data_IF_724705563613
#
_entry.id   IF_724705563613
#
_cell.length_a   1.000
_cell.length_b   1.000
_cell.length_c   1.000
_cell.angle_alpha   90.00
_cell.angle_beta   90.00
_cell.angle_gamma   90.00
#
_symmetry.space_group_name_H-M   'P 1'
#
loop_
_entity.id
_entity.type
_entity.pdbx_description
1 polymer ?
#
# COMPACT_ATOMS: atom_id res chain seq x y z
N UNK A 1 20.77 20.03 -30.32
CA UNK A 1 20.48 19.13 -30.12
C UNK A 1 19.72 20.08 -28.33
N UNK A 2 18.38 19.42 -28.46
CA UNK A 2 17.55 19.84 -27.86
C UNK A 2 16.07 19.99 -27.76
N UNK A 3 15.35 18.37 -27.96
CA UNK A 3 13.67 18.63 -28.22
C UNK A 3 13.42 17.81 -27.31
N UNK A 4 14.16 16.95 -26.41
CA UNK A 4 13.81 15.58 -25.37
C UNK A 4 13.65 15.95 -23.96
N UNK A 5 14.32 17.22 -23.82
CA UNK A 5 14.32 17.98 -22.59
C UNK A 5 13.15 17.97 -22.15
N UNK A 6 12.50 19.35 -23.32
CA UNK A 6 10.93 20.51 -22.80
C UNK A 6 9.70 19.47 -22.85
N UNK A 7 9.81 17.93 -22.91
CA UNK A 7 8.86 16.94 -22.96
C UNK A 7 8.31 17.31 -21.13
N UNK A 8 6.73 17.39 -21.30
CA UNK A 8 6.45 17.65 -20.24
C UNK A 8 5.86 15.93 -19.29
N UNK A 9 5.72 15.35 -20.43
CA UNK A 9 5.83 13.71 -20.18
C UNK A 9 7.23 13.33 -19.30
N UNK A 10 7.92 13.62 -20.06
CA UNK A 10 9.59 12.86 -19.60
C UNK A 10 10.04 13.76 -18.28
N UNK A 11 9.96 15.35 -18.02
CA UNK A 11 9.72 16.03 -17.02
C UNK A 11 9.22 15.25 -15.74
N UNK A 12 7.83 14.52 -15.90
CA UNK A 12 6.96 14.28 -15.27
C UNK A 12 7.17 13.23 -14.62
N UNK A 13 7.86 11.60 -15.64
CA UNK A 13 8.13 10.69 -14.88
C UNK A 13 9.39 11.28 -14.49
N UNK A 14 10.41 12.03 -14.19
CA UNK A 14 11.82 12.05 -13.72
C UNK A 14 11.25 12.80 -12.74
N UNK A 15 10.41 13.42 -12.35
CA UNK A 15 10.19 13.72 -11.07
C UNK A 15 9.52 13.14 -9.85
N UNK A 16 9.03 11.94 -10.41
CA UNK A 16 7.73 10.87 -9.74
C UNK A 16 9.28 9.79 -9.26
N UNK A 17 10.23 9.65 -10.34
CA UNK A 17 11.35 8.90 -10.13
C UNK A 17 12.29 9.41 -9.05
N UNK A 18 12.51 10.92 -8.55
CA UNK A 18 12.40 11.36 -7.75
C UNK A 18 12.36 11.32 -6.83
N UNK A 19 10.73 11.31 -6.73
CA UNK A 19 9.92 11.22 -5.26
C UNK A 19 10.75 10.08 -4.84
N UNK A 20 9.92 8.95 -5.97
CA UNK A 20 10.47 7.56 -5.01
C UNK A 20 11.45 7.26 -4.40
N UNK A 21 13.21 7.76 -5.18
CA UNK A 21 14.33 7.70 -5.20
C UNK A 21 14.62 8.73 -3.92
N UNK A 22 13.49 9.63 -3.38
CA UNK A 22 13.55 10.46 -1.94
C UNK A 22 14.54 11.32 -2.28
N UNK A 23 14.84 11.48 -3.70
CA UNK A 23 16.01 12.56 -3.54
C UNK A 23 15.12 14.14 -3.64
N UNK A 24 15.94 14.87 -2.57
CA UNK A 24 15.81 16.66 -2.71
C UNK A 24 15.56 17.45 -4.32
N UNK A 25 14.00 17.76 -4.49
CA UNK A 25 14.33 18.43 -5.40
C UNK A 25 13.63 19.67 -4.83
N UNK A 26 14.18 20.76 -5.65
CA UNK A 26 14.22 22.68 -5.08
C UNK A 26 14.06 23.24 -6.19
N UNK A 27 13.77 24.12 -5.90
CA UNK A 27 12.75 25.31 -6.53
C UNK A 27 11.44 25.12 -7.39
N UNK A 28 11.89 25.86 -8.56
CA UNK A 28 10.23 25.72 -9.47
C UNK A 28 10.09 23.87 -9.73
N UNK A 29 11.36 22.83 -9.67
CA UNK A 29 11.01 21.47 -9.87
C UNK A 29 10.44 20.96 -8.58
N UNK A 30 10.51 21.60 -7.14
CA UNK A 30 9.58 21.20 -6.06
C UNK A 30 8.23 21.78 -6.89
N UNK A 31 8.10 22.69 -6.80
CA UNK A 31 6.68 22.67 -7.24
C UNK A 31 6.17 22.12 -8.30
N UNK A 32 6.60 22.14 -9.40
CA UNK A 32 6.44 20.99 -10.19
C UNK A 32 5.94 19.53 -9.65
N UNK A 33 7.14 19.36 -9.07
CA UNK A 33 6.42 17.55 -8.67
C UNK A 33 5.56 17.63 -7.28
N UNK A 34 4.96 18.56 -6.61
CA UNK A 34 3.89 18.55 -5.93
C UNK A 34 2.53 18.81 -6.85
N UNK A 35 2.39 19.62 -8.02
CA UNK A 35 1.74 19.47 -8.77
C UNK A 35 1.54 18.14 -9.78
N UNK A 36 2.05 17.82 -9.67
CA UNK A 36 2.33 15.90 -10.18
C UNK A 36 1.57 15.22 -8.95
N UNK A 37 2.02 15.31 -7.93
CA UNK A 37 1.67 14.49 -6.88
C UNK A 37 0.43 14.66 -6.54
N UNK A 38 -0.39 15.81 -6.85
CA UNK A 38 -1.52 15.77 -6.07
C UNK A 38 -2.82 15.40 -6.72
N UNK A 39 -2.60 14.76 -8.48
CA UNK A 39 -3.44 14.22 -8.99
C UNK A 39 -3.41 13.28 -8.73
N UNK A 40 -1.99 12.54 -8.75
CA UNK A 40 -1.85 11.31 -9.65
C UNK A 40 -2.73 10.25 -8.68
N UNK A 41 -2.64 10.27 -6.92
CA UNK A 41 -3.59 8.96 -6.96
C UNK A 41 -4.85 8.88 -7.72
N UNK A 42 -5.64 9.89 -7.98
CA UNK A 42 -6.70 9.66 -8.71
C UNK A 42 -7.16 8.99 -10.07
N UNK A 43 -5.72 9.59 -10.96
CA UNK A 43 -5.22 9.10 -11.56
C UNK A 43 -5.02 7.52 -12.00
N UNK A 44 -4.42 7.15 -11.01
CA UNK A 44 -3.92 5.95 -10.46
C UNK A 44 -5.31 4.71 -10.39
N UNK A 45 -5.88 5.61 -9.58
CA UNK A 45 -7.12 5.34 -9.54
C UNK A 45 -8.44 4.98 -10.13
N UNK A 46 -8.26 5.91 -11.18
CA UNK A 46 -8.78 5.92 -12.76
C UNK A 46 -8.36 4.56 -13.41
N UNK A 47 -7.01 4.47 -13.80
CA UNK A 47 -6.60 3.31 -14.19
C UNK A 47 -7.05 2.06 -13.93
N UNK A 48 -6.73 2.04 -12.88
CA UNK A 48 -6.95 0.68 -12.07
C UNK A 48 -8.03 0.24 -12.55
N UNK A 49 -9.20 1.26 -11.84
CA UNK A 49 -10.51 0.98 -12.42
C UNK A 49 -10.78 0.44 -14.09
N UNK A 50 -9.96 1.03 -15.26
CA UNK A 50 -9.75 0.82 -16.39
C UNK A 50 -9.73 -1.10 -16.73
N UNK A 51 -8.16 -0.87 -16.20
CA UNK A 51 -7.49 -2.09 -16.05
C UNK A 51 -8.33 -3.59 -15.26
N UNK A 52 -9.03 -3.20 -14.49
CA UNK A 52 -10.09 -4.40 -13.67
C UNK A 52 -11.28 -4.43 -14.50
N UNK A 53 -11.76 -3.35 -15.10
CA UNK A 53 -12.61 -3.80 -16.31
C UNK A 53 -12.50 -4.41 -17.61
N UNK A 54 -10.97 -4.85 -17.91
CA UNK A 54 -10.75 -5.79 -18.94
C UNK A 54 -10.14 -7.35 -18.22
N UNK A 55 -10.32 -7.19 -16.35
CA UNK A 55 -10.10 -8.64 -16.32
C UNK A 55 -7.94 -8.72 -16.17
N UNK A 56 -7.89 -7.75 -16.22
CA UNK A 56 -5.86 -7.96 -16.28
C UNK A 56 -5.49 -7.83 -14.46
N UNK A 57 -5.58 -8.76 -13.86
CA UNK A 57 -5.27 -8.85 -12.64
C UNK A 57 -3.90 -8.31 -12.27
N UNK A 58 -2.86 -8.77 -13.01
CA UNK A 58 -1.42 -8.50 -12.56
C UNK A 58 -1.32 -7.11 -12.81
N UNK A 59 -1.66 -6.87 -13.96
CA UNK A 59 -1.88 -4.88 -13.80
C UNK A 59 -2.05 -4.34 -13.38
N UNK A 60 -3.61 -4.63 -12.45
CA UNK A 60 -4.75 -4.04 -11.77
C UNK A 60 -3.59 -4.07 -10.25
N UNK A 61 -3.05 -4.90 -9.47
CA UNK A 61 -2.23 -5.16 -9.01
C UNK A 61 -0.85 -4.15 -8.44
N UNK A 62 -0.25 -4.04 -10.12
CA UNK A 62 1.19 -3.47 -10.02
C UNK A 62 0.23 -1.65 -9.88
N UNK A 63 -0.53 -1.60 -10.58
CA UNK A 63 -1.41 -0.04 -10.47
C UNK A 63 -1.49 0.37 -9.05
N UNK A 64 -2.17 -0.89 -8.31
CA UNK A 64 -2.48 -0.17 -7.00
C UNK A 64 -1.22 -0.23 -6.10
N UNK A 65 -0.54 -1.13 -6.53
CA UNK A 65 1.13 -0.79 -5.75
C UNK A 65 1.62 0.71 -6.16
N UNK A 66 1.71 1.28 -7.35
CA UNK A 66 2.01 2.51 -7.87
C UNK A 66 1.56 3.67 -6.92
N UNK A 67 0.41 3.35 -6.69
CA UNK A 67 -0.30 4.80 -5.80
C UNK A 67 0.11 4.30 -4.37
N UNK A 68 0.51 3.40 -4.00
CA UNK A 68 1.29 3.33 -2.21
C UNK A 68 2.29 4.14 -2.65
N UNK A 69 3.01 3.70 -3.80
CA UNK A 69 4.60 4.43 -4.15
C UNK A 69 4.61 5.74 -4.03
N UNK A 70 3.24 6.72 -4.90
CA UNK A 70 3.46 7.42 -5.19
C UNK A 70 2.81 8.01 -3.43
N UNK A 71 1.99 7.45 -2.55
CA UNK A 71 1.53 8.09 -1.18
C UNK A 71 2.80 8.28 -0.11
N UNK A 72 3.91 7.08 -0.55
CA UNK A 72 4.90 7.05 0.84
C UNK A 72 6.03 7.24 0.15
N UNK A 73 6.33 8.10 -1.19
CA UNK A 73 7.58 8.48 -1.60
C UNK A 73 9.06 6.95 -1.57
N UNK A 74 8.16 6.10 -2.13
CA UNK A 74 9.01 4.87 -1.99
C UNK A 74 9.31 3.86 -3.51
N UNK A 75 10.15 3.13 -3.92
CA UNK A 75 10.21 2.34 -4.49
C UNK A 75 9.43 1.15 -3.77
N UNK A 76 9.09 0.43 -4.57
CA UNK A 76 8.33 -1.34 -4.12
C UNK A 76 9.19 -2.46 -3.93
N UNK A 77 10.54 -2.07 -4.23
CA UNK A 77 11.69 -2.50 -3.61
C UNK A 77 12.68 -2.30 -2.24
N UNK A 78 11.63 -1.01 -2.52
CA UNK A 78 12.75 -0.61 -1.08
C UNK A 78 12.16 -1.35 0.59
N UNK A 79 12.73 -0.61 1.18
CA UNK A 79 11.89 -1.83 2.51
C UNK A 79 10.91 -0.92 2.78
N UNK A 80 10.18 -1.70 3.34
CA UNK A 80 8.44 -1.37 3.88
C UNK A 80 8.93 -0.43 5.34
N UNK A 81 9.41 -0.46 6.08
CA UNK A 81 10.06 -0.04 7.39
C UNK A 81 10.25 1.68 7.10
N UNK A 82 10.52 1.84 6.01
CA UNK A 82 10.96 2.92 5.68
C UNK A 82 10.07 3.78 5.38
N UNK A 83 8.26 3.13 5.75
CA UNK A 83 7.40 4.41 5.68
C UNK A 83 7.41 4.56 7.08
N UNK A 84 7.90 4.07 7.94
CA UNK A 84 7.58 4.96 9.20
C UNK A 84 8.44 6.00 9.51
N UNK A 85 8.14 6.93 10.53
CA UNK A 85 8.51 7.97 11.08
C UNK A 85 9.94 7.57 11.90
N UNK A 86 11.05 8.69 10.95
CA UNK A 86 12.25 8.89 11.46
C UNK A 86 13.03 7.54 11.21
N UNK A 87 12.81 6.59 9.89
CA UNK A 87 13.54 5.09 9.29
C UNK A 87 14.13 5.91 8.13
N UNK A 88 15.48 5.94 8.35
CA UNK A 88 16.26 6.10 7.43
C UNK A 88 17.11 4.41 6.74
N UNK A 89 17.56 5.01 5.38
CA UNK A 89 17.68 3.65 5.08
C UNK A 89 19.02 3.19 5.57
N UNK A 90 19.93 3.32 6.44
CA UNK A 90 20.60 3.29 7.31
C UNK A 90 20.31 2.40 8.53
N UNK A 91 19.68 2.99 8.97
CA UNK A 91 18.64 2.24 9.77
C UNK A 91 17.98 1.18 9.59
N UNK A 92 17.30 1.18 8.18
CA UNK A 92 16.06 0.28 8.13
C UNK A 92 17.43 -1.15 7.46
N UNK A 93 18.61 -1.18 6.56
CA UNK A 93 19.75 -2.00 6.73
C UNK A 93 20.11 -2.53 8.27
N UNK A 94 20.30 -2.06 9.30
CA UNK A 94 20.31 -2.33 10.17
C UNK A 94 19.01 -3.58 10.63
N UNK A 95 18.11 -3.29 10.77
CA UNK A 95 16.92 -3.71 11.03
C UNK A 95 16.63 -4.86 10.26
N UNK A 96 16.88 -5.05 9.12
CA UNK A 96 16.87 -6.30 8.10
C UNK A 96 17.92 -6.85 8.53
N UNK A 97 19.29 -6.73 8.59
CA UNK A 97 20.56 -7.66 9.16
C UNK A 97 20.23 -8.43 10.80
N UNK A 98 19.15 -7.76 11.20
CA UNK A 98 18.10 -8.44 12.71
C UNK A 98 17.37 -9.03 12.56
N UNK A 99 17.11 -9.13 11.23
CA UNK A 99 15.53 -10.50 10.60
C UNK A 99 14.38 -9.87 10.86
N UNK A 100 14.50 -8.33 11.00
CA UNK A 100 13.01 -7.13 10.79
C UNK A 100 12.42 -7.04 9.54
N UNK A 101 11.74 -7.09 8.89
CA UNK A 101 11.67 -6.85 6.85
C UNK A 101 10.56 -6.66 7.32
N UNK A 102 9.11 -6.66 8.39
CA UNK A 102 7.68 -5.87 7.81
C UNK A 102 7.56 -4.90 8.92
N UNK A 103 6.50 -4.43 8.47
CA UNK A 103 5.53 -3.87 9.89
C UNK A 103 5.31 -4.48 10.97
N UNK A 104 4.47 -6.00 10.25
CA UNK A 104 3.99 -6.64 11.24
C UNK A 104 5.20 -7.67 12.81
N UNK A 105 6.29 -7.80 12.42
CA UNK A 105 7.49 -7.84 13.15
C UNK A 105 7.91 -6.83 13.91
N UNK A 106 7.37 -5.64 13.67
CA UNK A 106 7.12 -4.57 15.28
C UNK A 106 6.41 -4.83 16.17
N UNK A 107 5.70 -5.46 15.69
CA UNK A 107 4.41 -5.81 17.23
C UNK A 107 4.78 -6.66 17.79
N UNK A 108 5.75 -7.82 17.46
CA UNK A 108 5.93 -8.98 18.40
C UNK A 108 7.60 -8.59 18.99
N UNK A 109 8.13 -6.71 18.51
CA UNK A 109 9.60 -6.88 19.02
C UNK A 109 9.17 -6.67 20.57
N UNK A 110 10.06 -6.59 21.40
CA UNK A 110 9.86 -6.59 22.89
C UNK A 110 10.76 -4.65 22.58
N UNK A 111 10.07 -4.26 23.71
CA UNK A 111 10.69 -2.69 24.02
C UNK A 111 12.18 -2.19 24.16
N UNK A 112 12.98 -3.31 25.08
CA UNK A 112 14.42 -3.19 24.58
C UNK A 112 14.93 -3.64 23.48
N UNK A 113 14.47 -4.60 22.77
CA UNK A 113 15.33 -4.78 21.29
C UNK A 113 14.59 -3.37 20.87
N UNK A 114 13.71 -2.90 20.86
CA UNK A 114 13.15 -1.53 19.95
C UNK A 114 14.12 -0.48 20.22
N UNK A 115 14.55 -0.59 21.85
CA UNK A 115 15.13 1.11 22.50
C UNK A 115 17.06 0.66 21.94
N UNK A 116 17.11 -0.65 21.66
CA UNK A 116 18.75 -0.76 21.26
C UNK A 116 18.51 -0.69 20.21
N UNK A 117 17.87 -0.83 19.49
CA UNK A 117 17.68 -1.12 17.61
C UNK A 117 17.64 0.43 17.08
N UNK A 118 16.79 1.14 17.79
CA UNK A 118 16.28 2.32 17.51
C UNK A 118 17.43 3.32 17.73
N UNK A 119 17.98 3.20 18.82
CA UNK A 119 18.55 4.40 19.12
C UNK A 119 18.04 6.07 19.34
N UNK A 120 16.73 5.60 19.08
CA UNK A 120 16.04 7.08 18.96
C UNK A 120 16.12 7.96 20.35
N UNK A 121 15.49 9.18 20.90
CA UNK A 121 15.11 9.55 21.88
C UNK A 121 13.36 9.41 21.65
N UNK A 122 12.91 9.01 23.19
CA UNK A 122 11.62 8.51 23.50
C UNK A 122 10.48 9.29 22.89
N UNK A 123 10.59 9.95 22.08
CA UNK A 123 9.42 11.26 21.88
C UNK A 123 9.48 10.36 20.25
N UNK A 124 10.35 9.51 19.60
CA UNK A 124 10.18 9.24 18.41
C UNK A 124 10.08 7.91 18.76
N UNK A 125 9.90 7.45 19.85
CA UNK A 125 9.53 6.39 20.49
C UNK A 125 8.14 5.89 20.00
N UNK A 126 7.34 6.84 20.48
CA UNK A 126 5.80 7.20 20.70
C UNK A 126 5.13 7.15 19.03
N UNK A 127 5.69 7.98 18.25
CA UNK A 127 5.36 8.06 16.74
C UNK A 127 5.62 7.10 16.43
N UNK A 128 6.32 6.20 16.60
CA UNK A 128 7.06 4.74 15.59
C UNK A 128 5.64 3.74 16.40
N UNK A 129 5.27 3.65 17.24
CA UNK A 129 4.40 2.84 18.06
C UNK A 129 3.01 3.36 17.72
N UNK A 130 2.48 4.63 17.46
CA UNK A 130 1.28 5.50 17.46
C UNK A 130 0.93 4.99 15.61
N UNK A 131 1.82 5.25 14.99
CA UNK A 131 1.88 4.72 13.41
C UNK A 131 1.30 3.06 13.33
N UNK A 132 2.00 2.40 14.07
CA UNK A 132 2.00 0.91 13.60
C UNK A 132 0.39 0.69 14.40
N UNK A 133 0.36 1.67 15.90
CA UNK A 133 -0.97 1.01 16.17
C UNK A 133 -2.08 1.38 15.47
N UNK A 134 -1.83 2.46 14.26
CA UNK A 134 -2.71 3.06 13.34
C UNK A 134 -2.65 2.12 12.37
N UNK A 135 -2.29 0.82 11.92
CA UNK A 135 -2.00 0.01 10.99
C UNK A 135 -2.41 -1.29 11.06
N UNK A 136 -2.88 -1.17 12.43
CA UNK A 136 -3.34 -2.60 13.37
C UNK A 136 -4.68 -2.75 12.36
N UNK A 137 -4.98 -4.04 11.18
CA UNK A 137 -5.91 -5.04 11.08
C UNK A 137 -6.07 -6.26 11.63
N UNK A 138 -7.39 -6.19 11.61
CA UNK A 138 -8.07 -7.86 12.67
C UNK A 138 -8.05 -8.62 11.76
N UNK A 139 -7.17 -9.68 11.97
CA UNK A 139 -7.28 -11.07 11.15
C UNK A 139 -8.61 -11.48 10.94
N UNK A 140 -9.24 -11.24 8.95
CA UNK A 140 -10.13 -11.77 8.74
C UNK A 140 -10.76 -13.30 8.23
N UNK A 141 -11.72 -13.83 8.53
CA UNK A 141 -11.75 -15.41 8.62
C UNK A 141 -13.51 -15.40 7.85
N UNK A 142 -13.39 -16.58 6.71
CA UNK A 142 -14.11 -16.68 5.76
C UNK A 142 -15.86 -17.15 6.07
N UNK A 143 -17.32 -17.01 5.45
CA UNK A 143 -17.54 -16.47 3.93
C UNK A 143 -18.51 -15.78 4.12
N UNK A 144 -18.26 -14.86 3.50
CA UNK A 144 -19.07 -12.98 3.58
C UNK A 144 -17.83 -12.54 4.36
N UNK A 145 -17.41 -11.93 3.36
CA UNK A 145 -16.43 -10.93 3.93
C UNK A 145 -16.95 -9.28 4.29
N UNK A 146 -17.67 -9.66 5.37
CA UNK A 146 -17.34 -8.60 6.61
C UNK A 146 -16.29 -8.48 7.32
N UNK A 147 -16.05 -6.80 6.73
CA UNK A 147 -14.97 -6.35 8.24
C UNK A 147 -16.10 -6.35 9.06
N UNK A 148 -15.27 -6.79 10.17
CA UNK A 148 -16.06 -6.49 11.76
C UNK A 148 -15.68 -4.86 12.22
N UNK A 149 -15.50 -3.81 12.13
CA UNK A 149 -15.38 -2.58 12.38
C UNK A 149 -15.55 -2.29 13.58
N UNK A 150 -15.83 -3.71 14.60
CA UNK A 150 -15.99 -2.99 16.25
C UNK A 150 -14.57 -2.70 16.52
N UNK A 151 -13.49 -3.03 16.90
CA UNK A 151 -12.04 -3.11 16.74
C UNK A 151 -11.43 -1.88 16.52
N UNK A 152 -11.60 -1.14 15.49
CA UNK A 152 -10.76 -0.03 14.88
C UNK A 152 -11.19 1.47 15.72
N UNK A 153 -9.93 1.82 16.06
CA UNK A 153 -9.96 3.15 17.08
C UNK A 153 -11.29 3.97 16.61
N UNK A 154 -11.74 4.92 17.06
CA UNK A 154 -13.28 5.91 16.70
C UNK A 154 -12.77 6.63 15.48
N UNK A 155 -11.39 7.38 15.78
CA UNK A 155 -11.24 8.33 14.65
C UNK A 155 -9.55 7.50 14.27
N UNK A 156 -9.46 6.68 12.64
CA UNK A 156 -8.11 6.42 12.22
C UNK A 156 -7.64 8.27 11.95
N UNK A 157 -6.72 8.63 12.29
CA UNK A 157 -6.21 9.99 11.75
C UNK A 157 -5.55 9.47 10.05
N UNK A 158 -5.19 10.84 9.82
CA UNK A 158 -4.76 10.60 8.18
C UNK A 158 -3.68 9.50 7.76
N UNK A 159 -3.09 9.02 6.71
CA UNK A 159 -2.18 7.98 6.48
C UNK A 159 -0.89 9.12 6.65
N UNK A 160 0.16 8.64 7.73
CA UNK A 160 1.68 8.57 7.79
C UNK A 160 2.51 9.12 6.35
N UNK A 161 2.52 9.93 5.76
CA UNK A 161 3.17 10.11 4.30
C UNK A 161 3.80 11.27 4.37
N UNK A 162 4.75 11.69 5.20
CA UNK A 162 5.34 12.72 5.20
C UNK A 162 5.93 13.12 4.01
N UNK A 163 6.15 12.72 2.66
CA UNK A 163 6.33 13.12 1.70
C UNK A 163 5.73 13.37 0.97
N UNK A 164 4.71 12.94 1.04
CA UNK A 164 3.59 13.59 0.34
C UNK A 164 2.82 14.71 0.54
N UNK A 165 2.01 15.60 -0.30
CA UNK A 165 1.99 17.10 -0.16
C UNK A 165 0.77 17.51 0.32
N UNK A 166 -0.20 16.77 0.92
CA UNK A 166 -1.07 16.85 1.73
C UNK A 166 -1.47 15.37 2.11
N UNK A 167 -2.25 15.83 3.53
CA UNK A 167 -3.22 14.80 4.21
C UNK A 167 -3.81 13.87 3.53
N UNK A 168 -3.95 12.43 3.26
CA UNK A 168 -4.85 11.52 2.95
C UNK A 168 -5.63 10.62 3.91
N UNK A 169 -6.35 10.55 3.53
CA UNK A 169 -7.54 9.54 4.62
C UNK A 169 -6.77 7.75 3.53
N UNK A 170 -6.87 6.90 4.22
CA UNK A 170 -6.80 5.64 3.87
C UNK A 170 -7.71 4.78 3.10
N UNK A 171 -7.57 4.84 1.95
CA UNK A 171 -8.46 3.96 1.13
C UNK A 171 -8.08 2.51 0.98
N UNK A 172 -8.79 1.61 0.93
CA UNK A 172 -8.56 0.14 0.00
C UNK A 172 -9.33 -0.18 -1.03
N UNK A 173 -8.49 -0.75 -2.01
CA UNK A 173 -8.92 -1.28 -2.79
C UNK A 173 -9.32 -2.95 -2.40
N UNK A 174 -10.25 -3.38 -2.69
CA UNK A 174 -10.80 -4.85 -2.34
C UNK A 174 -11.21 -4.60 -3.86
N UNK A 175 -10.07 -6.02 -4.51
CA UNK A 175 -10.57 -6.30 -6.39
C UNK A 175 -12.17 -7.20 -6.06
N UNK A 176 -12.98 -6.48 -6.66
CA UNK A 176 -14.39 -6.30 -6.23
C UNK A 176 -14.71 -5.86 -4.48
N UNK A 177 -14.91 -4.59 -4.86
CA UNK A 177 -15.01 -3.19 -3.46
C UNK A 177 -15.95 -3.83 -2.35
N UNK A 178 -16.03 -3.19 -1.19
CA UNK A 178 -16.66 -3.32 0.28
C UNK A 178 -18.15 -4.05 -0.11
N UNK A 179 -18.81 -4.51 0.72
CA UNK A 179 -20.25 -5.08 0.69
C UNK A 179 -20.58 -6.04 -0.39
N UNK A 180 -20.33 -7.74 0.30
CA UNK A 180 -20.64 -8.38 -0.66
C UNK A 180 -20.51 -8.57 -2.25
N UNK A 181 -19.53 -9.49 -2.13
CA UNK A 181 -19.00 -9.57 -3.07
C UNK A 181 -19.50 -10.86 -4.25
N UNK A 182 -20.21 -10.60 -5.21
CA UNK A 182 -20.99 -11.05 -6.02
C UNK A 182 -20.52 -11.55 -7.68
N UNK A 183 -20.17 -13.12 -8.20
CA UNK A 183 -19.41 -13.33 -8.91
C UNK A 183 -20.53 -14.75 -9.80
N UNK A 184 -20.34 -14.94 -11.12
CA UNK A 184 -20.97 -15.98 -11.69
C UNK A 184 -20.32 -16.83 -11.68
N UNK A 185 -20.50 -18.01 -10.81
CA UNK A 185 -20.23 -19.09 -11.36
C UNK A 185 -19.59 -19.90 -12.15
N UNK A 186 -17.99 -20.21 -12.62
CA UNK A 186 -17.81 -20.99 -14.12
C UNK A 186 -18.83 -22.00 -14.39
N UNK A 187 -18.77 -22.06 -16.09
CA UNK A 187 -19.85 -22.96 -16.87
C UNK A 187 -18.89 -24.63 -16.21
N UNK A 188 -17.89 -24.69 -15.89
CA UNK A 188 -17.37 -26.32 -15.82
C UNK A 188 -17.20 -25.98 -14.03
N UNK A 189 -18.19 -27.42 -13.93
CA UNK A 189 -18.30 -27.98 -12.74
C UNK A 189 -17.02 -28.85 -12.01
N UNK A 190 -16.35 -28.92 -10.61
CA UNK A 190 -15.79 -28.91 -9.88
C UNK A 190 -15.10 -28.40 -9.01
N UNK A 191 -14.23 -28.60 -8.56
CA UNK A 191 -13.42 -27.90 -7.97
C UNK A 191 -12.66 -26.58 -7.81
N UNK A 192 -13.07 -25.50 -7.88
CA UNK A 192 -12.43 -24.32 -8.17
C UNK A 192 -11.14 -23.48 -7.21
N UNK A 193 -10.62 -23.23 -7.21
CA UNK A 193 -9.77 -22.27 -6.40
C UNK A 193 -9.92 -20.63 -6.93
N UNK A 194 -9.99 -19.85 -5.83
CA UNK A 194 -10.08 -18.61 -5.70
C UNK A 194 -8.80 -17.60 -4.90
N UNK A 195 -8.56 -16.71 -5.27
CA UNK A 195 -7.60 -15.62 -4.79
C UNK A 195 -8.33 -14.94 -4.27
N UNK A 196 -8.39 -14.14 -2.96
CA UNK A 196 -9.29 -12.40 -2.90
C UNK A 196 -7.86 -11.23 -2.53
N UNK A 197 -7.88 -10.67 -3.06
CA UNK A 197 -6.52 -9.37 -3.06
C UNK A 197 -7.35 -8.55 -2.16
N UNK A 198 -6.61 -7.67 -0.84
CA UNK A 198 -6.99 -6.90 -0.38
C UNK A 198 -5.90 -5.94 0.49
N UNK A 199 -6.03 -4.70 -1.03
CA UNK A 199 -4.72 -3.50 -1.36
C UNK A 199 -4.99 -2.57 -0.69
N UNK A 200 -4.03 -1.88 0.06
CA UNK A 200 -4.13 -0.40 0.52
C UNK A 200 -3.62 0.18 -0.54
N UNK A 201 -4.41 1.37 -0.35
CA UNK A 201 -3.90 2.44 -1.73
C UNK A 201 -3.18 3.37 -1.09
N UNK A 202 -2.51 3.44 0.55
CA UNK A 202 -1.62 4.05 0.57
C UNK A 202 0.24 3.58 1.67
N UNK A 203 -0.38 2.34 2.11
CA UNK A 203 0.75 1.73 2.60
C UNK A 203 1.36 0.74 1.89
N UNK A 204 2.35 0.20 1.79
CA UNK A 204 3.37 -1.23 1.10
C UNK A 204 3.05 -2.05 2.14
N UNK A 205 2.81 -3.35 1.83
CA UNK A 205 3.22 -4.64 2.20
C UNK A 205 2.40 -4.86 3.61
N UNK A 206 1.19 -4.46 3.79
CA UNK A 206 0.52 -4.94 4.42
C UNK A 206 -0.92 -5.46 3.71
N UNK A 207 -0.97 -5.26 2.62
CA UNK A 207 -1.73 -6.34 1.76
C UNK A 207 -1.77 -7.83 2.05
N UNK A 208 -2.95 -8.12 1.77
CA UNK A 208 -3.38 -9.37 2.28
C UNK A 208 -3.93 -10.33 1.10
N UNK A 209 -3.80 -11.86 0.66
CA UNK A 209 -4.09 -12.44 0.01
C UNK A 209 -5.10 -13.75 0.66
N UNK A 210 -5.90 -14.49 0.22
CA UNK A 210 -7.02 -15.15 0.63
C UNK A 210 -7.56 -16.37 -0.24
N UNK A 211 -6.78 -17.00 0.02
CA UNK A 211 -6.75 -18.51 -0.99
C UNK A 211 -8.26 -19.19 -0.49
N UNK A 212 -9.05 -19.14 -1.27
CA UNK A 212 -10.36 -20.40 -1.21
C UNK A 212 -10.89 -21.24 -1.94
N UNK A 213 -11.99 -21.93 -1.79
CA UNK A 213 -12.06 -23.39 -2.50
C UNK A 213 -13.27 -22.92 -3.02
N UNK A 214 -14.09 -23.02 -3.62
CA UNK A 214 -15.30 -23.23 -4.47
C UNK A 214 -15.55 -24.40 -4.89
N UNK A 215 -16.43 -25.48 -5.01
CA UNK A 215 -16.89 -26.83 -5.82
C UNK A 215 -18.61 -26.22 -6.25
N UNK A 216 -17.80 -26.02 -7.74
CA UNK A 216 -18.94 -25.51 -8.53
C UNK A 216 -20.05 -26.96 -8.56
N UNK A 217 -21.76 -27.20 -8.62
CA UNK A 217 -22.14 -28.10 -9.38
C UNK A 217 -22.09 -27.90 -10.53
N UNK A 218 -22.40 -28.96 -11.33
CA UNK A 218 -23.46 -28.80 -12.71
C UNK A 218 -24.46 -28.38 -12.79
N UNK A 219 -24.50 -27.69 -13.78
CA UNK A 219 -26.32 -27.01 -13.47
C UNK A 219 -27.39 -28.23 -14.39
N UNK A 220 -27.15 -29.28 -14.20
CA UNK A 220 -28.16 -30.19 -14.74
C UNK A 220 -28.28 -31.54 -13.18
N UNK A 221 -29.59 -31.44 -12.76
CA UNK A 221 -29.78 -32.58 -12.04
C UNK A 221 -30.71 -32.23 -10.99
N UNK A 222 -32.29 -31.72 -11.46
CA UNK A 222 -33.61 -32.75 -10.64
C UNK A 222 -34.58 -32.32 -12.34
#
# INVERSE_FOLDING_TARGET
>A
ENSKNDDVHVKANALLQAHFSRQTVVGNLAAGQREILLPAPRLIKSLVDVISSNGWLSLALKAMELSQMVTQGMWDRDSMLLQLPHFTKELTERWQENGIESIFDLAELSADKMQNLLQLPNSQLKDITDSSNGSRISECRMVTLERDMTNLPSEVGPVHAPRYPKPRLEGWWLQRASLKLEFVAPAEAGKKDYMVFLMSDSYLGIDQEYVFTVNVKDAGGD
#
